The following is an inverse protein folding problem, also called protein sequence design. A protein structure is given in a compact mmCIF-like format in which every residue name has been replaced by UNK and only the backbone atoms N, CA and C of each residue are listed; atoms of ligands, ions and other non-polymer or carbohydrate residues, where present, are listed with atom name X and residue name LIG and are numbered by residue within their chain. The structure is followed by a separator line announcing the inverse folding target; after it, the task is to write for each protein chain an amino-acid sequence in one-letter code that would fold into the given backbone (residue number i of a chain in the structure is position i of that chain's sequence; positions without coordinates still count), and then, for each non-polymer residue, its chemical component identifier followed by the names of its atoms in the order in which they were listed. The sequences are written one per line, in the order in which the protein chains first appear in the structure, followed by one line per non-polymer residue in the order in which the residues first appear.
data_IF_243765133771
#
_entry.id   IF_243765133771
#
_cell.length_a   1.000
_cell.length_b   1.000
_cell.length_c   1.000
_cell.angle_alpha   90.00
_cell.angle_beta   90.00
_cell.angle_gamma   90.00
#
_symmetry.space_group_name_H-M   'P 1'
#
loop_
_entity.id
_entity.type
_entity.pdbx_description
1 polymer ?
#
# COMPACT_ATOMS: atom_id res chain seq x y z
N UNK A 1 -3.91 10.63 -12.22
CA UNK A 1 -4.41 9.37 -12.14
C UNK A 1 -5.58 9.42 -11.70
N UNK A 2 -6.96 8.26 -12.19
CA UNK A 2 -8.17 8.10 -11.98
C UNK A 2 -7.94 6.88 -11.05
N UNK A 3 -8.67 7.29 -9.57
CA UNK A 3 -8.33 6.69 -8.15
C UNK A 3 -9.37 6.32 -7.58
N UNK A 4 -9.48 4.91 -6.98
CA UNK A 4 -10.70 4.48 -6.28
C UNK A 4 -10.09 4.99 -4.56
N UNK A 5 -11.01 5.06 -3.91
CA UNK A 5 -10.01 4.76 -2.33
C UNK A 5 -10.98 4.79 -1.57
N UNK A 6 -9.78 3.80 -1.13
CA UNK A 6 -10.65 2.50 0.22
C UNK A 6 -10.69 3.30 1.42
N UNK A 7 -12.18 3.33 1.31
CA UNK A 7 -12.56 4.31 2.95
C UNK A 7 -13.21 3.57 3.76
N UNK A 8 -12.65 3.42 5.15
CA UNK A 8 -13.17 2.86 6.25
C UNK A 8 -14.25 3.91 7.35
N UNK A 9 -14.68 5.20 6.88
CA UNK A 9 -14.95 5.95 7.31
C UNK A 9 -14.38 7.19 8.10
N UNK A 10 -12.89 6.73 8.57
CA UNK A 10 -12.28 7.49 9.51
C UNK A 10 -11.83 8.59 8.70
N UNK A 11 -11.31 9.85 9.80
CA UNK A 11 -10.66 10.92 9.20
C UNK A 11 -9.21 10.56 8.28
N UNK A 12 -8.56 9.31 8.62
CA UNK A 12 -7.22 9.29 7.72
C UNK A 12 -7.68 9.00 6.35
N UNK A 13 -8.53 8.09 6.12
CA UNK A 13 -9.63 7.74 4.58
C UNK A 13 -9.64 9.28 4.09
N UNK A 14 -10.53 9.64 4.55
CA UNK A 14 -10.93 11.08 4.33
C UNK A 14 -10.00 11.87 3.81
N UNK A 15 -8.47 12.20 4.66
CA UNK A 15 -7.80 13.05 4.36
C UNK A 15 -6.59 12.43 3.13
N UNK A 16 -6.78 11.20 3.10
CA UNK A 16 -5.82 10.46 1.94
C UNK A 16 -6.63 10.65 0.63
N UNK A 17 -7.76 10.88 0.50
CA UNK A 17 -8.69 11.22 -0.48
C UNK A 17 -8.51 12.48 -1.18
N UNK A 18 -7.95 13.70 0.25
CA UNK A 18 -7.88 15.33 0.14
C UNK A 18 -6.50 15.02 -0.82
N UNK A 19 -5.55 14.70 -0.20
CA UNK A 19 -4.05 14.34 -0.25
C UNK A 19 -4.40 13.90 -2.23
N UNK A 20 -4.52 13.19 -2.09
CA UNK A 20 -4.93 12.41 -3.67
C UNK A 20 -5.48 13.69 -4.41
N UNK A 21 -6.04 14.38 -4.25
CA UNK A 21 -6.89 15.89 -4.91
C UNK A 21 -6.10 16.61 -4.85
N UNK A 22 -5.16 16.97 -3.89
CA UNK A 22 -4.46 17.96 -4.15
C UNK A 22 -2.72 17.67 -5.10
N UNK A 23 -2.51 16.32 -5.01
CA UNK A 23 -1.01 15.84 -5.44
C UNK A 23 -2.22 16.00 -7.45
N UNK A 24 -3.22 16.18 -8.21
CA UNK A 24 -3.68 16.70 -9.10
C UNK A 24 -4.46 14.95 -9.76
N UNK A 25 -4.94 13.85 -8.49
CA UNK A 25 -5.65 12.79 -8.66
C UNK A 25 -7.12 13.27 -8.97
N UNK A 26 -7.98 12.09 -9.49
CA UNK A 26 -9.26 12.26 -9.37
C UNK A 26 -9.50 11.21 -8.94
N UNK A 27 -10.51 11.56 -7.23
CA UNK A 27 -11.44 10.16 -7.11
C UNK A 27 -12.43 9.89 -7.76
N UNK A 28 -12.72 8.40 -8.78
CA UNK A 28 -13.52 8.29 -9.64
C UNK A 28 -14.91 7.24 -8.37
N UNK A 29 -14.47 6.59 -7.38
CA UNK A 29 -15.26 5.39 -6.88
C UNK A 29 -14.36 5.68 -5.64
N UNK A 30 -15.18 5.12 -4.36
CA UNK A 30 -14.80 4.83 -3.21
C UNK A 30 -15.05 3.05 -2.79
N UNK A 31 -14.00 2.54 -1.99
CA UNK A 31 -14.37 1.20 -1.79
C UNK A 31 -14.26 0.83 -0.44
N UNK A 32 -15.45 0.11 0.06
CA UNK A 32 -15.25 -0.15 1.47
C UNK A 32 -15.21 -1.73 1.96
N UNK A 33 -15.11 -2.26 2.48
CA UNK A 33 -15.22 -4.08 3.44
C UNK A 33 -16.20 -3.18 4.61
N UNK A 34 -16.88 -4.08 4.86
CA UNK A 34 -17.47 -4.19 5.89
C UNK A 34 -18.30 -5.34 6.29
N UNK A 35 -19.07 -5.64 7.83
CA UNK A 35 -19.04 -7.00 8.33
C UNK A 35 -20.04 -7.69 7.67
N UNK A 36 -20.11 -9.34 7.88
CA UNK A 36 -21.17 -10.02 7.13
C UNK A 36 -22.58 -9.76 7.91
N UNK A 37 -22.36 -9.49 8.88
CA UNK A 37 -23.67 -8.72 9.65
C UNK A 37 -23.61 -7.61 10.24
N UNK A 38 -24.52 -6.85 9.64
CA UNK A 38 -24.75 -5.04 10.11
C UNK A 38 -25.15 -5.11 11.48
N UNK A 39 -24.98 -6.17 12.23
CA UNK A 39 -25.66 -6.15 14.05
C UNK A 39 -23.89 -5.55 14.16
N UNK A 40 -23.05 -6.42 13.82
CA UNK A 40 -21.77 -6.47 14.47
C UNK A 40 -21.32 -5.08 13.83
N UNK A 41 -20.63 -4.43 14.68
CA UNK A 41 -20.46 -2.70 14.50
C UNK A 41 -18.60 -2.95 14.55
N UNK A 42 -18.17 -3.91 15.48
CA UNK A 42 -16.73 -4.43 15.50
C UNK A 42 -16.28 -5.62 15.20
N UNK A 43 -15.30 -6.06 14.34
CA UNK A 43 -14.33 -7.53 14.16
C UNK A 43 -13.05 -7.00 14.55
N UNK A 44 -12.49 -8.11 15.18
CA UNK A 44 -11.13 -8.30 15.27
C UNK A 44 -10.20 -8.39 14.26
N UNK A 45 -10.03 -7.61 13.40
CA UNK A 45 -9.46 -6.91 12.12
C UNK A 45 -8.29 -6.74 12.12
N UNK A 46 -6.66 -7.02 11.43
CA UNK A 46 -5.91 -6.28 11.24
C UNK A 46 -5.55 -4.87 10.92
N UNK A 47 -6.90 -5.11 9.32
CA UNK A 47 -7.01 -4.25 8.34
C UNK A 47 -8.03 -3.04 8.39
N UNK A 48 -8.92 -3.38 9.06
CA UNK A 48 -9.93 -2.62 8.47
C UNK A 48 -11.26 -2.03 9.85
N UNK A 49 -10.90 -0.63 9.85
CA UNK A 49 -12.30 -0.48 10.89
C UNK A 49 -13.18 -0.83 10.66
N UNK A 50 -14.29 -0.69 11.26
CA UNK A 50 -15.93 -1.44 10.61
C UNK A 50 -16.86 -0.68 11.73
N UNK A 51 -16.09 0.37 12.71
CA UNK A 51 -16.93 0.85 13.61
C UNK A 51 -17.66 1.92 12.51
N UNK A 52 -19.08 2.32 13.08
CA UNK A 52 -19.73 3.08 12.36
C UNK A 52 -19.40 3.17 10.42
N UNK A 53 -19.67 1.16 9.94
CA UNK A 53 -19.82 1.47 8.78
C UNK A 53 -21.26 1.41 8.00
N UNK A 54 -22.39 1.55 9.07
CA UNK A 54 -23.48 2.14 8.09
C UNK A 54 -23.93 3.04 7.67
N UNK A 55 -23.18 4.32 8.40
CA UNK A 55 -23.43 5.48 7.85
C UNK A 55 -22.33 5.74 6.67
N UNK A 56 -20.90 4.56 6.45
CA UNK A 56 -20.27 5.01 4.92
C UNK A 56 -21.08 4.84 3.80
N UNK A 57 -22.51 4.28 3.70
CA UNK A 57 -23.23 4.24 2.34
C UNK A 57 -23.70 5.40 1.92
N UNK A 58 -23.73 6.47 2.74
CA UNK A 58 -23.98 8.04 2.68
C UNK A 58 -22.54 8.82 2.10
N UNK A 59 -21.51 7.87 1.92
CA UNK A 59 -20.52 8.85 1.55
C UNK A 59 -20.40 9.03 0.01
N UNK A 60 -21.54 8.12 -0.73
CA UNK A 60 -21.61 8.15 -2.54
C UNK A 60 -22.15 9.16 -2.31
N UNK A 61 -23.20 9.68 -1.89
CA UNK A 61 -24.39 10.68 -2.00
C UNK A 61 -23.43 12.21 -1.68
N UNK A 62 -22.47 12.33 -0.62
CA UNK A 62 -21.82 13.43 -0.06
C UNK A 62 -20.59 14.05 -1.08
N UNK A 63 -20.14 12.92 -1.74
CA UNK A 63 -19.55 13.18 -3.03
C UNK A 63 -19.94 12.74 -3.89
N UNK A 64 -21.11 12.54 -4.45
CA UNK A 64 -21.85 12.65 -5.71
C UNK A 64 -21.00 11.24 -6.70
N UNK A 65 -20.25 10.38 -5.56
CA UNK A 65 -19.43 9.30 -7.10
C UNK A 65 -19.59 7.83 -6.34
N UNK A 66 -19.63 6.69 -7.04
CA UNK A 66 -19.74 5.59 -6.98
C UNK A 66 -19.78 4.83 -5.76
N UNK A 67 -20.24 4.04 -4.63
CA UNK A 67 -19.42 3.47 -3.66
C UNK A 67 -19.43 2.06 -3.89
N UNK A 68 -18.44 1.22 -3.74
CA UNK A 68 -18.70 -0.49 -3.59
C UNK A 68 -18.12 -0.84 -2.48
N UNK A 69 -19.18 -1.79 -2.06
CA UNK A 69 -19.15 -2.68 -1.16
C UNK A 69 -19.30 -3.81 -0.81
N UNK A 70 -18.02 -4.41 -0.18
CA UNK A 70 -17.83 -6.13 0.23
C UNK A 70 -18.21 -6.34 1.30
N UNK A 71 -19.37 -7.07 1.55
CA UNK A 71 -18.70 -8.30 3.18
C UNK A 71 -17.82 -8.94 3.18
N UNK A 72 -16.97 -8.77 4.11
CA UNK A 72 -15.81 -9.55 4.84
C UNK A 72 -15.91 -11.37 4.68
N UNK A 73 -15.62 -11.77 4.30
CA UNK A 73 -15.93 -13.34 4.53
C UNK A 73 -14.56 -13.95 4.97
N UNK A 74 -13.11 -13.07 4.54
CA UNK A 74 -11.87 -14.09 5.53
C UNK A 74 -11.90 -13.58 6.79
N UNK A 75 -10.45 -13.94 7.46
CA UNK A 75 -10.42 -13.83 8.60
C UNK A 75 -8.69 -13.08 8.60
N UNK A 76 -8.17 -12.35 9.54
CA UNK A 76 -6.59 -12.30 9.88
C UNK A 76 -6.04 -14.21 9.95
N UNK A 77 -5.17 -13.91 8.79
CA UNK A 77 -4.63 -15.74 8.44
C UNK A 77 -3.07 -15.34 8.25
N UNK A 78 -2.72 -14.50 7.83
CA UNK A 78 -1.27 -14.07 7.32
C UNK A 78 -0.74 -13.30 8.15
N UNK A 79 0.08 -13.22 9.04
CA UNK A 79 0.10 -12.16 10.33
C UNK A 79 1.82 -11.39 9.78
N UNK A 80 2.62 -12.21 8.72
CA UNK A 80 4.13 -11.47 8.78
C UNK A 80 3.64 -10.13 7.88
N UNK A 81 4.30 -9.90 7.80
CA UNK A 81 4.62 -8.16 7.12
C UNK A 81 4.60 -8.85 5.64
N UNK A 82 5.49 -9.19 4.98
CA UNK A 82 5.42 -9.71 3.35
C UNK A 82 4.02 -10.32 3.57
N UNK A 83 3.24 -9.58 2.51
CA UNK A 83 1.81 -10.59 2.27
C UNK A 83 2.22 -11.65 0.87
N UNK A 84 1.89 -12.76 1.25
CA UNK A 84 1.87 -13.85 0.40
C UNK A 84 -0.32 -14.30 0.44
N UNK A 85 -0.40 -14.46 -1.01
CA UNK A 85 -1.91 -14.81 -1.38
C UNK A 85 -2.02 -15.62 -0.75
N UNK A 86 -2.87 -15.77 0.29
CA UNK A 86 -3.48 -16.55 1.46
C UNK A 86 -5.35 -16.99 1.45
N UNK A 87 -5.53 -18.10 0.87
CA UNK A 87 -6.63 -18.23 0.85
C UNK A 87 -7.53 -18.08 1.71
N UNK A 88 -9.16 -17.44 2.19
CA UNK A 88 -10.12 -16.83 3.44
C UNK A 88 -9.46 -16.09 4.28
N UNK A 89 -7.95 -15.14 3.94
CA UNK A 89 -7.67 -14.15 4.58
C UNK A 89 -8.40 -13.08 3.97
N UNK A 90 -8.66 -12.04 5.18
CA UNK A 90 -9.20 -10.58 4.48
C UNK A 90 -8.74 -9.63 3.70
N UNK A 91 -7.44 -9.88 2.82
CA UNK A 91 -6.92 -9.32 1.84
C UNK A 91 -7.35 -10.02 0.74
N UNK A 92 -8.01 -11.03 0.67
CA UNK A 92 -8.54 -11.68 -1.14
C UNK A 92 -9.74 -10.42 -1.08
N UNK A 93 -10.84 -10.82 0.30
CA UNK A 93 -12.07 -10.19 0.20
C UNK A 93 -11.79 -8.77 -0.77
N UNK A 94 -10.40 -7.65 0.23
CA UNK A 94 -10.04 -6.31 -0.80
C UNK A 94 -9.69 -6.28 -2.20
N UNK A 95 -8.97 -7.69 -2.63
CA UNK A 95 -8.57 -8.10 -3.94
C UNK A 95 -9.76 -7.73 -4.81
N UNK A 96 -10.89 -9.02 -4.41
CA UNK A 96 -12.08 -9.28 -5.44
C UNK A 96 -13.05 -8.38 -5.10
N UNK A 97 -13.16 -6.89 -4.45
CA UNK A 97 -13.61 -5.72 -4.81
C UNK A 97 -13.15 -4.69 -5.19
N UNK A 98 -11.77 -4.74 -5.15
CA UNK A 98 -10.67 -3.81 -6.19
C UNK A 98 -11.16 -4.19 -7.55
N UNK A 99 -10.77 -5.76 -7.57
CA UNK A 99 -11.33 -6.33 -9.07
C UNK A 99 -12.59 -5.91 -9.95
N UNK A 100 -13.65 -6.28 -9.13
CA UNK A 100 -15.10 -5.25 -9.65
C UNK A 100 -15.18 -4.37 -9.73
N UNK A 101 -14.31 -3.33 -8.65
CA UNK A 101 -14.03 -1.70 -9.35
C UNK A 101 -13.69 -1.43 -10.66
N UNK A 102 -12.58 -1.99 -10.87
CA UNK A 102 -11.62 -1.93 -11.91
C UNK A 102 -12.73 -2.47 -13.50
N UNK A 103 -12.94 -3.88 -13.11
CA UNK A 103 -13.64 -4.35 -14.67
C UNK A 103 -15.16 -3.22 -14.46
N UNK A 104 -15.80 -2.21 -13.43
CA UNK A 104 -16.66 -1.99 -13.93
C UNK A 104 -16.30 -0.65 -14.16
N UNK A 105 -14.84 -0.08 -13.88
CA UNK A 105 -14.12 1.52 -14.49
C UNK A 105 -12.80 0.98 -14.72
N UNK A 106 -13.09 0.34 -15.65
CA UNK A 106 -11.29 0.53 -16.73
C UNK A 106 -10.12 1.11 -16.63
N UNK A 107 -11.03 2.59 -16.50
CA UNK A 107 -9.87 3.84 -16.22
C UNK A 107 -9.04 3.86 -15.46
N UNK A 108 -9.41 2.99 -14.12
CA UNK A 108 -8.80 3.22 -12.44
C UNK A 108 -7.38 2.43 -12.91
N UNK A 109 -6.52 3.76 -12.15
CA UNK A 109 -4.74 3.33 -12.64
C UNK A 109 -4.19 3.13 -11.07
N UNK A 110 -4.99 3.88 -9.96
CA UNK A 110 -4.73 4.34 -8.52
C UNK A 110 -5.54 3.30 -7.54
N UNK A 111 -5.22 3.12 -6.37
CA UNK A 111 -5.96 2.63 -5.13
C UNK A 111 -5.38 4.18 -3.99
N UNK A 112 -5.85 4.77 -3.37
CA UNK A 112 -6.02 5.82 -2.35
C UNK A 112 -5.92 4.35 -0.87
N UNK A 113 -4.95 4.29 -0.32
CA UNK A 113 -5.25 4.30 1.15
C UNK A 113 -4.67 5.17 2.45
N UNK A 114 -5.20 5.11 3.57
CA UNK A 114 -5.61 5.89 4.75
C UNK A 114 -4.35 5.70 5.79
N UNK A 115 -3.63 4.19 5.57
CA UNK A 115 -2.48 3.70 6.76
C UNK A 115 -1.53 5.08 6.80
N UNK A 116 -1.29 5.16 8.08
CA UNK A 116 -0.48 6.09 8.54
C UNK A 116 0.85 5.38 8.82
N UNK A 117 1.02 4.33 9.82
CA UNK A 117 2.40 4.01 10.41
C UNK A 117 2.68 2.52 9.82
N UNK A 118 1.12 1.99 10.11
CA UNK A 118 1.42 0.77 9.61
C UNK A 118 1.75 0.03 8.67
N UNK A 119 3.03 -0.79 8.37
CA UNK A 119 3.50 -0.78 7.54
C UNK A 119 2.74 -2.70 7.06
N UNK A 120 1.99 -2.99 7.86
CA UNK A 120 1.23 -4.31 7.54
C UNK A 120 0.02 -4.35 6.71
N UNK A 121 -0.42 -3.11 6.67
CA UNK A 121 -2.01 -2.68 5.94
C UNK A 121 -1.16 -2.10 4.64
N UNK A 122 0.13 -1.46 4.42
CA UNK A 122 0.39 -0.53 3.41
C UNK A 122 0.81 -2.16 2.35
N UNK A 123 1.57 -2.95 3.12
CA UNK A 123 2.11 -4.25 2.14
C UNK A 123 0.99 -4.86 1.71
N UNK A 124 -0.27 -5.27 2.28
CA UNK A 124 -1.40 -5.94 1.46
C UNK A 124 -1.83 -5.23 0.71
N UNK A 125 -2.11 -4.05 0.81
CA UNK A 125 -2.77 -2.95 -0.41
C UNK A 125 -1.52 -2.81 -1.89
N UNK A 126 -0.54 -2.75 -1.64
CA UNK A 126 0.59 -2.89 -2.36
C UNK A 126 0.70 -4.25 -3.08
N UNK A 127 0.45 -5.35 -2.50
CA UNK A 127 0.15 -6.58 -2.90
C UNK A 127 -1.13 -6.66 -3.91
N UNK A 128 -2.27 -6.47 -2.92
CA UNK A 128 -3.34 -6.06 -4.10
C UNK A 128 -3.29 -5.50 -5.44
N UNK A 129 -2.51 -4.24 -5.02
CA UNK A 129 -2.55 -3.04 -6.26
C UNK A 129 -1.49 -3.90 -7.56
N UNK A 130 -0.43 -4.78 -7.02
CA UNK A 130 0.34 -5.09 -7.70
C UNK A 130 -0.10 -6.16 -8.67
N UNK A 131 -0.80 -6.84 -8.10
CA UNK A 131 -1.40 -7.82 -9.07
C UNK A 131 -3.03 -7.47 -9.69
N UNK A 132 -3.78 -6.88 -9.53
CA UNK A 132 -4.47 -5.78 -10.42
C UNK A 132 -3.81 -4.99 -11.06
N UNK A 133 -2.64 -4.84 -11.48
CA UNK A 133 -1.61 -3.94 -12.20
C UNK A 133 -2.71 -2.13 -11.66
N UNK A 134 -2.34 -1.79 -10.70
CA UNK A 134 -2.96 -0.72 -10.84
C UNK A 134 -1.53 0.07 -9.22
N UNK A 135 -1.75 1.23 -8.78
CA UNK A 135 -0.75 2.11 -8.08
C UNK A 135 -1.04 2.19 -6.93
N UNK A 136 -0.73 1.99 -5.97
CA UNK A 136 -0.82 2.21 -4.08
C UNK A 136 -0.41 3.68 -4.21
N UNK A 137 -1.47 4.31 -3.82
CA UNK A 137 -1.19 5.78 -2.76
C UNK A 137 -1.30 5.95 -1.87
N UNK A 138 -0.06 5.81 -1.02
CA UNK A 138 -0.34 5.82 0.44
C UNK A 138 0.33 7.10 1.20
N UNK A 139 -0.23 8.58 0.76
CA UNK A 139 0.34 9.86 0.81
C UNK A 139 0.52 10.00 2.64
N UNK A 140 -0.31 9.70 3.61
CA UNK A 140 -0.21 9.56 4.81
C UNK A 140 0.96 8.95 5.34
N UNK A 141 1.80 7.72 4.91
CA UNK A 141 2.18 7.15 5.43
C UNK A 141 3.69 7.10 5.70
N UNK A 142 4.23 7.52 7.23
CA UNK A 142 5.25 7.66 8.13
C UNK A 142 5.37 9.00 8.09
N UNK A 143 4.34 9.77 7.72
CA UNK A 143 4.50 11.54 8.52
C UNK A 143 4.18 11.47 9.50
N UNK A 144 4.30 12.86 10.49
CA UNK A 144 4.35 13.11 11.80
C UNK A 144 2.68 13.25 12.07
N UNK A 145 2.37 12.37 12.89
CA UNK A 145 1.46 12.21 13.45
C UNK A 145 0.44 13.38 14.58
N UNK A 146 1.12 14.27 14.68
CA UNK A 146 0.91 15.58 15.34
C UNK A 146 0.31 16.56 14.14
N UNK A 147 1.39 16.51 13.37
CA UNK A 147 0.89 17.49 12.28
C UNK A 147 0.15 16.85 11.20
N UNK A 148 -0.31 15.72 11.16
CA UNK A 148 -1.33 14.98 10.44
C UNK A 148 -2.26 15.45 10.92
N UNK A 149 -2.29 15.44 12.40
CA UNK A 149 -3.99 15.36 13.09
C UNK A 149 -4.41 17.02 12.91
N UNK A 150 -3.21 17.85 13.55
CA UNK A 150 -3.61 19.25 12.87
C UNK A 150 -3.64 19.26 11.63
N UNK A 151 -3.16 19.01 10.23
CA UNK A 151 -3.52 19.08 9.14
C UNK A 151 -4.54 18.47 8.82
N UNK A 152 -5.28 17.80 9.38
CA UNK A 152 -6.69 16.91 9.13
C UNK A 152 -7.72 18.42 9.50
N UNK A 153 -7.89 18.79 10.61
CA UNK A 153 -8.16 19.93 11.54
C UNK A 153 -8.49 20.92 10.61
N UNK A 154 -7.50 21.30 10.49
CA UNK A 154 -7.13 22.92 9.17
C UNK A 154 -7.90 22.96 8.24
N UNK A 155 -7.30 21.77 7.62
CA UNK A 155 -8.39 21.57 5.89
C UNK A 155 -9.71 21.01 6.61
N UNK A 156 -10.24 20.82 7.56
CA UNK A 156 -12.16 21.02 7.43
C UNK A 156 -12.41 19.65 7.51
N UNK A 157 -11.30 18.84 8.24
CA UNK A 157 -11.72 17.46 8.53
C UNK A 157 -12.71 17.09 9.52
N UNK A 158 -14.08 16.92 9.48
CA UNK A 158 -15.40 16.98 11.23
C UNK A 158 -15.30 15.77 11.14
N UNK A 159 -14.53 15.17 12.02
CA UNK A 159 -14.78 13.70 12.23
C UNK A 159 -15.23 13.15 13.72
N UNK A 160 -15.92 13.11 13.97
CA UNK A 160 -16.55 12.43 15.90
C UNK A 160 -15.79 10.94 16.06
N UNK A 161 -15.01 10.85 17.27
CA UNK A 161 -15.01 9.54 17.97
C UNK A 161 -15.94 8.24 18.13
N UNK A 162 -15.80 7.27 17.47
CA UNK A 162 -17.15 6.37 17.20
C UNK A 162 -16.63 4.75 18.09
N UNK A 163 -15.07 4.51 18.09
CA UNK A 163 -14.34 3.78 19.30
C UNK A 163 -13.31 4.59 19.90
N UNK A 164 -13.34 3.97 21.09
CA UNK A 164 -12.10 4.58 22.07
C UNK A 164 -11.69 3.11 22.90
N UNK A 165 -10.54 2.93 23.20
CA UNK A 165 -9.62 1.61 23.59
C UNK A 165 -8.82 2.12 24.11
N UNK A 166 -8.33 2.81 24.88
CA UNK A 166 -6.78 3.54 25.49
C UNK A 166 -7.31 3.84 26.80
N UNK A 167 -5.92 4.19 27.77
CA UNK A 167 -5.58 4.47 28.85
C UNK A 167 -6.34 6.11 28.95
N UNK A 168 -7.30 6.88 29.66
CA UNK A 168 -6.94 7.99 29.50
C UNK A 168 -8.40 8.24 28.59
N UNK A 169 -8.71 7.64 27.63
CA UNK A 169 -10.13 7.97 26.69
C UNK A 169 -11.34 7.44 27.50
N UNK A 170 -12.31 8.09 28.02
CA UNK A 170 -13.44 7.58 28.49
C UNK A 170 -14.63 7.43 27.72
N UNK A 171 -15.20 6.55 27.54
CA UNK A 171 -16.42 5.97 26.35
C UNK A 171 -17.68 7.09 26.88
N UNK A 172 -18.02 7.66 27.68
CA UNK A 172 -18.91 8.20 27.77
C UNK A 172 -18.76 9.86 27.69
N UNK A 173 -17.54 9.98 27.77
CA UNK A 173 -17.25 11.84 27.71
C UNK A 173 -16.32 11.62 26.44
N UNK A 174 -15.78 10.85 25.87
CA UNK A 174 -15.34 10.77 24.86
C UNK A 174 -16.12 10.39 23.23
N UNK A 175 -16.59 9.59 23.23
CA UNK A 175 -17.58 9.36 21.98
C UNK A 175 -18.31 10.29 21.30
N UNK A 176 -18.45 10.40 20.13
CA UNK A 176 -19.46 11.04 19.64
C UNK A 176 -18.69 12.48 19.57
N UNK A 177 -17.51 12.94 19.96
CA UNK A 177 -17.03 14.34 20.37
C UNK A 177 -16.22 14.96 18.67
N UNK A 178 -16.25 15.76 18.79
CA UNK A 178 -15.36 16.25 17.32
C UNK A 178 -13.85 15.56 17.50
N UNK A 179 -12.79 15.90 17.13
CA UNK A 179 -11.75 15.23 17.06
C UNK A 179 -10.66 16.94 16.95
N UNK A 180 -11.07 17.85 16.77
CA UNK A 180 -10.45 19.08 17.00
C UNK A 180 -10.84 19.20 18.76
N UNK A 181 -11.94 19.10 19.13
CA UNK A 181 -12.55 18.89 20.51
C UNK A 181 -11.31 18.28 21.15
N UNK A 182 -10.79 17.37 21.10
CA UNK A 182 -10.25 16.47 21.42
C UNK A 182 -8.94 16.68 21.24
N UNK A 183 -8.24 17.19 20.57
CA UNK A 183 -6.80 17.85 19.87
C UNK A 183 -6.27 18.01 21.05
N UNK A 184 -5.95 18.63 22.04
CA UNK A 184 -5.18 19.24 23.01
C UNK A 184 -5.31 18.42 24.18
N UNK A 185 -6.35 17.34 24.04
CA UNK A 185 -6.38 16.17 25.06
C UNK A 185 -5.56 15.23 24.79
N UNK A 186 -5.61 14.69 23.49
CA UNK A 186 -4.49 13.77 22.88
C UNK A 186 -3.24 14.02 22.37
N UNK A 187 -3.04 15.06 22.18
CA UNK A 187 -1.17 15.40 23.08
C UNK A 187 -1.03 15.51 24.48
N UNK A 188 -1.87 15.55 25.39
CA UNK A 188 -2.00 15.65 26.68
C UNK A 188 -1.56 14.03 27.18
N UNK A 189 -2.78 13.17 26.26
CA UNK A 189 -2.35 11.41 26.91
C UNK A 189 -1.09 11.56 26.21
N UNK A 190 -0.68 11.49 24.97
CA UNK A 190 0.32 11.70 24.37
C UNK A 190 1.59 11.55 25.12
N UNK A 191 2.22 12.46 25.66
CA UNK A 191 2.65 12.70 26.90
C UNK A 191 2.80 12.12 28.51
N UNK A 192 1.38 11.69 28.17
CA UNK A 192 1.19 11.06 29.91
C UNK A 192 1.18 9.32 29.74
N UNK A 193 0.78 8.80 28.67
CA UNK A 193 0.68 7.34 28.44
C UNK A 193 1.13 7.04 26.93
N UNK A 194 1.81 7.62 26.33
CA UNK A 194 2.64 7.58 25.12
C UNK A 194 1.38 6.88 24.27
N UNK A 195 0.06 7.52 24.34
CA UNK A 195 -0.71 7.09 23.06
C UNK A 195 -1.03 7.66 21.95
N UNK A 196 -0.96 7.15 20.70
CA UNK A 196 -0.99 7.45 18.97
C UNK A 196 -1.75 8.74 19.31
N UNK A 197 -1.36 9.93 18.96
CA UNK A 197 -2.41 11.17 18.75
C UNK A 197 -3.24 10.55 17.55
N UNK A 198 -3.15 9.57 16.69
CA UNK A 198 -4.03 9.65 15.82
C UNK A 198 -4.73 8.20 15.41
N UNK A 199 -4.80 7.58 16.54
CA UNK A 199 -5.43 6.32 16.69
C UNK A 199 -4.68 5.10 16.12
N UNK A 200 -3.66 4.95 15.62
CA UNK A 200 -2.75 4.01 14.38
C UNK A 200 -3.47 2.38 15.62
N UNK A 201 -3.17 2.57 16.60
CA UNK A 201 -3.11 1.04 17.09
C UNK A 201 -4.50 0.65 17.73
N UNK A 202 -5.26 1.35 16.97
CA UNK A 202 -6.60 1.51 17.85
C UNK A 202 -6.94 1.84 18.95
N UNK A 203 -6.18 2.59 19.25
CA UNK A 203 -6.69 3.38 20.56
C UNK A 203 -7.99 4.30 20.89
N UNK A 204 -8.01 5.01 19.34
CA UNK A 204 -9.80 5.38 19.17
C UNK A 204 -9.92 5.32 17.44
N UNK A 205 -11.05 4.99 17.19
CA UNK A 205 -11.45 5.26 15.70
C UNK A 205 -12.67 6.62 15.01
N UNK A 206 -12.32 7.06 14.36
CA UNK A 206 -13.44 8.24 13.91
C UNK A 206 -14.37 7.74 13.31
N UNK A 207 -15.58 8.33 12.64
CA UNK A 207 -16.39 8.62 11.59
C UNK A 207 -16.59 10.14 11.17
N UNK A 208 -16.19 10.45 9.84
CA UNK A 208 -16.08 12.01 9.04
C UNK A 208 -17.42 12.02 8.71
N UNK A 209 -17.94 13.13 9.28
CA UNK A 209 -19.57 13.52 9.33
C UNK A 209 -19.42 15.12 7.86
N UNK A 210 -17.94 15.79 7.84
CA UNK A 210 -17.99 16.34 6.91
C UNK A 210 -16.72 16.93 6.63
N UNK A 211 -16.63 16.53 5.26
CA UNK A 211 -14.90 17.17 4.92
C UNK A 211 -15.18 17.83 3.11
N UNK A 212 -14.26 18.80 2.79
CA UNK A 212 -14.51 19.58 1.41
C UNK A 212 -14.71 18.78 0.51
N UNK A 213 -14.45 17.56 0.82
CA UNK A 213 -15.42 16.84 -0.72
C UNK A 213 -16.32 16.25 -0.82
N UNK A 214 -17.03 16.47 0.29
CA UNK A 214 -18.61 16.37 0.88
C UNK A 214 -18.74 17.12 0.05
N UNK A 215 -19.31 17.28 -1.22
CA UNK A 215 -19.84 18.58 -1.96
C UNK A 215 -21.02 18.89 -1.96
N UNK A 216 -21.51 17.80 -1.98
CA UNK A 216 -23.63 17.85 -2.33
C UNK A 216 -24.18 17.49 -0.82
N UNK A 217 -23.41 16.92 0.26
CA UNK A 217 -24.16 17.02 1.58
C UNK A 217 -23.63 16.72 2.40
N UNK A 218 -23.66 17.00 3.99
CA UNK A 218 -22.83 16.75 4.78
C UNK A 218 -23.98 15.52 5.70
N UNK A 219 -23.39 14.65 6.88
CA UNK A 219 -23.81 13.58 7.50
C UNK A 219 -24.26 14.14 9.05
N UNK A 220 -25.38 14.43 8.63
CA UNK A 220 -25.66 14.76 10.53
C UNK A 220 -26.20 13.18 11.57
N UNK A 221 -25.78 13.06 12.36
CA UNK A 221 -25.71 11.89 13.36
C UNK A 221 -26.54 12.95 14.60
N UNK A 222 -28.31 12.18 14.58
CA UNK A 222 -29.29 12.92 15.23
C UNK A 222 -29.15 11.62 16.50
N UNK A 223 -29.18 10.51 16.71
CA UNK A 223 -29.05 9.76 17.76
C UNK A 223 -27.88 8.87 17.75
N UNK A 224 -27.56 8.19 18.54
CA UNK A 224 -27.15 7.24 18.20
C UNK A 224 -26.54 6.53 20.31
N UNK A 225 -26.34 4.89 20.66
CA UNK A 225 -25.91 4.45 21.48
C UNK A 225 -24.39 4.50 21.98
N UNK A 226 -24.06 4.12 23.37
CA UNK A 226 -22.96 4.02 23.81
C UNK A 226 -22.89 2.32 24.08
N UNK A 227 -21.96 2.10 23.84
CA UNK A 227 -21.76 -0.12 23.85
C UNK A 227 -20.59 0.01 24.22
N UNK A 228 -20.65 -0.63 25.98
CA UNK A 228 -19.45 -0.59 26.29
C UNK A 228 -19.15 -2.21 25.92
N UNK A 229 -17.80 -2.25 25.35
CA UNK A 229 -17.21 -3.74 25.19
C UNK A 229 -16.51 -4.36 26.74
N UNK A 230 -15.99 -3.66 26.96
CA UNK A 230 -15.01 -3.53 28.52
C UNK A 230 -15.50 -2.52 29.11
N UNK A 231 -15.95 -2.93 30.24
CA UNK A 231 -15.50 -1.83 31.53
C UNK A 231 -14.50 -1.79 32.35
N UNK A 232 -13.12 -2.05 31.95
CA UNK A 232 -11.76 -2.31 32.53
C UNK A 232 -11.91 -0.73 33.06
N UNK A 233 -11.54 -0.26 34.33
CA UNK A 233 -10.83 0.76 35.35
C UNK A 233 -9.92 1.72 35.00
N UNK A 234 -8.88 0.98 33.73
CA UNK A 234 -7.77 1.78 33.15
C UNK A 234 -8.25 2.37 31.89
N UNK A 235 -8.20 0.94 30.77
CA UNK A 235 -8.16 1.39 29.73
C UNK A 235 -9.83 0.67 28.85
N UNK A 236 -11.02 1.37 29.16
CA UNK A 236 -12.59 1.16 28.99
C UNK A 236 -12.04 0.74 27.41
N UNK A 237 -12.96 -0.03 27.28
CA UNK A 237 -13.42 0.13 25.37
C UNK A 237 -14.77 0.56 25.16
N UNK A 238 -15.15 1.22 24.46
CA UNK A 238 -16.70 1.66 24.25
C UNK A 238 -16.71 2.36 22.76
N UNK A 239 -17.83 1.77 22.30
CA UNK A 239 -18.33 2.14 20.81
C UNK A 239 -19.39 2.97 20.67
N UNK A 240 -19.52 3.76 19.58
CA UNK A 240 -20.57 4.56 19.38
C UNK A 240 -21.49 3.75 18.36
N UNK A 241 -22.18 2.96 18.58
CA UNK A 241 -23.64 2.35 17.60
C UNK A 241 -24.50 3.75 17.00
N UNK A 242 -24.76 3.68 15.58
CA UNK A 242 -25.61 5.04 15.20
C UNK A 242 -27.23 4.21 15.46
N UNK A 243 -28.07 4.89 15.98
CA UNK A 243 -29.53 5.20 15.66
C UNK A 243 -30.30 6.01 14.85
N UNK A 244 -29.69 7.10 14.49
CA UNK A 244 -30.84 7.50 12.96
C UNK A 244 -29.31 8.53 12.96
N UNK A 245 -29.54 8.94 11.53
CA UNK A 245 -28.88 10.17 10.82
C UNK A 245 -29.47 10.66 9.69
N UNK A 246 -29.65 11.68 9.26
CA UNK A 246 -29.99 12.08 7.26
C UNK A 246 -28.72 12.59 6.98
N UNK A 247 -28.63 13.24 5.98
CA UNK A 247 -27.98 14.24 4.81
C UNK A 247 -28.49 15.69 5.11
N UNK A 248 -28.08 16.46 5.45
CA UNK A 248 -28.35 17.72 5.21
C UNK A 248 -27.43 18.01 3.53
N UNK A 249 -28.22 18.66 3.06
CA UNK A 249 -27.94 18.82 1.66
C UNK A 249 -27.08 19.95 1.48
N UNK A 250 -25.82 20.48 1.12
CA UNK A 250 -25.17 21.23 0.48
C UNK A 250 -25.46 22.70 -0.51
N UNK A 251 -26.28 23.86 -0.18
CA UNK A 251 -26.19 24.65 -1.49
C UNK A 251 -25.36 24.64 -2.35
N UNK A 252 -25.27 24.81 -3.29
CA UNK A 252 -24.40 24.55 -4.50
C UNK A 252 -23.36 25.74 -4.41
N UNK A 253 -22.24 25.29 -3.85
CA UNK A 253 -21.34 26.40 -4.08
C UNK A 253 -21.19 27.00 -5.37
N UNK A 254 -20.82 28.63 -5.35
CA UNK A 254 -20.46 28.98 -6.55
C UNK A 254 -18.95 28.82 -6.53
N UNK A 255 -18.50 27.99 -7.72
CA UNK A 255 -17.17 27.75 -7.89
C UNK A 255 -16.04 28.96 -7.64
N UNK A 256 -15.24 28.83 -6.56
CA UNK A 256 -14.05 29.56 -6.83
C UNK A 256 -13.02 28.78 -7.62
N UNK A 257 -12.77 29.40 -9.14
CA UNK A 257 -11.24 29.53 -10.12
C UNK A 257 -10.71 28.15 -10.01
N UNK A 258 -10.80 27.76 -11.09
CA UNK A 258 -9.62 27.22 -11.70
C UNK A 258 -10.03 25.40 -12.77
N UNK A 259 -10.69 24.94 -13.34
CA UNK A 259 -10.01 24.69 -14.63
C UNK A 259 -11.35 24.12 -15.12
N UNK A 260 -12.05 24.77 -15.90
CA UNK A 260 -13.38 24.40 -17.20
C UNK A 260 -12.52 23.62 -18.00
N UNK A 261 -12.65 22.33 -17.92
CA UNK A 261 -13.04 21.62 -19.15
C UNK A 261 -13.51 19.96 -18.04
N UNK A 262 -14.71 20.05 -17.81
CA UNK A 262 -15.63 19.44 -17.32
C UNK A 262 -17.11 19.24 -18.05
N UNK A 263 -17.43 19.25 -18.93
CA UNK A 263 -18.95 18.68 -19.42
C UNK A 263 -19.02 18.49 -20.53
N UNK A 264 -19.46 17.42 -20.82
CA UNK A 264 -19.57 15.89 -21.24
C UNK A 264 -19.05 14.85 -21.15
N UNK A 265 -19.35 13.98 -20.23
CA UNK A 265 -19.10 12.51 -19.93
C UNK A 265 -20.01 11.95 -18.54
N UNK A 266 -21.11 11.33 -18.35
CA UNK A 266 -21.43 10.80 -17.48
C UNK A 266 -22.27 11.62 -16.63
N UNK A 267 -23.05 12.40 -16.73
CA UNK A 267 -24.66 12.72 -15.31
C UNK A 267 -25.13 11.75 -14.55
N UNK A 268 -25.40 9.93 -15.43
CA UNK A 268 -26.26 9.86 -14.92
C UNK A 268 -25.86 8.64 -13.84
N UNK A 269 -24.86 8.38 -13.09
CA UNK A 269 -24.04 7.27 -12.01
C UNK A 269 -24.03 7.87 -10.97
N UNK A 270 -23.87 9.13 -10.54
CA UNK A 270 -23.40 10.35 -9.11
C UNK A 270 -24.34 9.40 -8.12
N UNK A 271 -23.55 9.29 -7.02
CA UNK A 271 -23.66 8.63 -5.34
C UNK A 271 -24.14 7.00 -5.26
N UNK A 272 -24.60 6.24 -6.62
CA UNK A 272 -24.86 4.84 -6.16
C UNK A 272 -24.15 3.72 -5.51
N UNK A 273 -24.58 2.81 -4.93
CA UNK A 273 -24.14 1.57 -3.95
C UNK A 273 -24.13 0.86 -4.79
N UNK A 274 -22.95 -0.17 -4.79
CA UNK A 274 -22.84 -1.05 -5.61
C UNK A 274 -22.45 -2.67 -4.54
N UNK A 275 -23.04 -3.27 -4.20
CA UNK A 275 -22.84 -4.29 -3.73
C UNK A 275 -22.14 -5.65 -4.30
N UNK A 276 -21.01 -5.76 -4.33
CA UNK A 276 -19.64 -7.05 -4.60
C UNK A 276 -20.33 -7.96 -3.81
N UNK A 277 -20.92 -9.46 -4.53
CA UNK A 277 -21.27 -10.23 -4.59
C UNK A 277 -19.65 -11.33 -4.35
N UNK A 278 -19.63 -12.34 -3.58
CA UNK A 278 -18.86 -13.55 -3.93
C UNK A 278 -18.86 -13.87 -5.18
N UNK A 279 -18.14 -14.41 -5.73
CA UNK A 279 -18.25 -15.16 -7.35
C UNK A 279 -18.42 -16.85 -6.16
N UNK A 280 -19.49 -17.04 -6.68
CA UNK A 280 -19.44 -19.04 -6.63
C UNK A 280 -18.50 -19.90 -7.08
N UNK A 281 -17.48 -20.13 -6.80
CA UNK A 281 -16.27 -20.88 -7.56
C UNK A 281 -17.24 -21.99 -8.39
N UNK A 282 -17.94 -21.90 -9.38
CA UNK A 282 -17.16 -22.77 -10.54
C UNK A 282 -15.95 -23.10 -11.13
N UNK A 283 -15.51 -24.32 -10.45
CA UNK A 283 -14.39 -24.42 -10.99
C UNK A 283 -13.74 -24.06 -12.31
N UNK A 284 -12.57 -23.56 -12.23
CA UNK A 284 -11.47 -23.24 -13.57
C UNK A 284 -10.60 -23.89 -13.23
N UNK A 285 -10.70 -24.97 -14.60
CA UNK A 285 -9.57 -26.13 -14.52
C UNK A 285 -8.36 -25.43 -15.14
N UNK A 286 -7.63 -25.92 -14.24
CA UNK A 286 -5.96 -25.36 -14.25
C UNK A 286 -5.40 -26.22 -15.46
N UNK A 287 -5.66 -25.10 -16.53
CA UNK A 287 -4.67 -25.65 -17.50
C UNK A 287 -3.27 -26.27 -17.46
N UNK A 288 -2.61 -27.33 -16.71
CA UNK A 288 -1.46 -27.44 -16.82
C UNK A 288 -0.76 -27.64 -17.63
N UNK A 289 0.13 -26.22 -18.18
CA UNK A 289 1.20 -26.39 -19.17
C UNK A 289 2.29 -26.85 -18.45
N UNK A 290 2.63 -28.21 -19.35
CA UNK A 290 3.82 -29.12 -18.40
C UNK A 290 5.02 -28.64 -18.89
N UNK A 291 5.73 -27.75 -18.01
CA UNK A 291 7.04 -27.07 -18.33
C UNK A 291 7.95 -28.40 -18.33
N UNK A 292 8.58 -28.94 -19.47
CA UNK A 292 9.16 -29.92 -19.31
C UNK A 292 10.39 -29.44 -18.65
N UNK A 293 11.27 -30.38 -17.72
CA UNK A 293 11.80 -30.42 -17.15
C UNK A 293 13.66 -30.79 -18.59
N UNK A 294 14.26 -29.74 -18.72
CA UNK A 294 15.15 -29.71 -19.42
C UNK A 294 16.93 -29.24 -19.17
N UNK A 295 16.61 -30.38 -17.89
CA UNK A 295 18.28 -30.24 -17.17
C UNK A 295 19.14 -30.61 -18.26
N UNK A 296 19.72 -29.33 -19.53
CA UNK A 296 20.90 -29.70 -19.57
C UNK A 296 21.91 -28.64 -19.00
N UNK A 297 22.68 -29.95 -18.18
CA UNK A 297 24.25 -29.93 -17.54
C UNK A 297 25.29 -29.37 -18.93
N UNK A 298 24.88 -28.31 -19.39
CA UNK A 298 26.03 -27.91 -20.15
C UNK A 298 27.35 -27.03 -18.79
N UNK A 299 28.42 -27.64 -19.12
CA UNK A 299 29.73 -27.18 -18.45
C UNK A 299 29.84 -26.27 -19.00
N UNK A 300 29.45 -25.11 -18.32
CA UNK A 300 30.02 -23.97 -19.04
C UNK A 300 31.43 -23.55 -19.12
N UNK A 301 31.98 -23.23 -20.60
CA UNK A 301 32.59 -22.45 -21.13
C UNK A 301 33.27 -21.62 -20.36
N UNK A 302 34.19 -20.69 -20.37
CA UNK A 302 34.32 -19.51 -19.71
C UNK A 302 34.85 -18.45 -20.87
N UNK A 303 33.68 -18.15 -21.01
CA UNK A 303 33.05 -17.02 -21.79
C UNK A 303 33.54 -15.82 -21.33
N UNK A 304 34.70 -15.70 -21.77
CA UNK A 304 35.14 -13.96 -21.58
C UNK A 304 35.03 -13.39 -20.56
N UNK A 305 34.36 -13.50 -19.75
CA UNK A 305 33.47 -12.80 -18.08
C UNK A 305 34.83 -13.04 -17.21
N UNK A 306 34.83 -11.55 -16.65
CA UNK A 306 35.67 -11.37 -15.84
C UNK A 306 34.90 -10.75 -14.34
N UNK A 307 35.92 -11.44 -13.77
CA UNK A 307 35.32 -11.05 -12.44
C UNK A 307 36.28 -10.81 -10.84
N UNK A 308 36.07 -9.88 -9.84
CA UNK A 308 36.91 -9.63 -9.15
C UNK A 308 36.56 -9.22 -7.70
N UNK A 309 36.87 -9.48 -6.82
CA UNK A 309 36.59 -9.72 -5.43
C UNK A 309 37.53 -8.98 -4.28
N UNK A 310 36.92 -8.26 -3.98
CA UNK A 310 37.54 -7.19 -2.86
C UNK A 310 36.96 -7.27 -1.52
N UNK A 311 38.14 -7.72 -0.49
CA UNK A 311 37.34 -8.20 0.85
C UNK A 311 37.83 -6.63 1.70
N UNK A 312 36.91 -6.93 2.78
CA UNK A 312 36.42 -5.14 3.78
C UNK A 312 36.66 -6.89 4.87
N UNK A 313 36.77 -6.05 5.98
CA UNK A 313 36.41 -6.63 7.62
C UNK A 313 35.11 -7.18 7.68
N UNK A 314 33.97 -6.44 7.55
CA UNK A 314 32.69 -7.16 7.60
C UNK A 314 32.12 -7.84 6.22
N UNK A 315 32.60 -7.04 5.64
CA UNK A 315 31.84 -6.70 3.78
C UNK A 315 32.61 -7.45 2.89
N UNK A 316 32.58 -7.98 1.32
CA UNK A 316 33.04 -7.80 0.27
C UNK A 316 32.49 -7.36 -0.82
N UNK A 317 32.71 -6.94 -1.54
CA UNK A 317 32.26 -6.45 -2.65
C UNK A 317 33.05 -7.67 -3.70
N UNK A 318 31.74 -7.77 -4.81
CA UNK A 318 32.15 -9.23 -6.14
C UNK A 318 31.44 -7.91 -7.20
N UNK A 319 33.00 -7.71 -8.04
CA UNK A 319 32.32 -7.15 -9.81
C UNK A 319 32.54 -7.96 -10.43
N UNK A 320 31.63 -7.91 -11.63
CA UNK A 320 31.91 -8.70 -12.66
C UNK A 320 31.11 -7.70 -13.79
N UNK A 321 32.07 -8.38 -15.05
CA UNK A 321 31.25 -7.80 -16.26
C UNK A 321 32.12 -8.64 -17.01
N UNK A 322 31.77 -8.74 -18.40
CA UNK A 322 32.45 -8.54 -19.84
C UNK A 322 32.84 -7.87 -20.71
N UNK A 323 33.86 -8.31 -21.82
CA UNK A 323 34.58 -7.63 -22.55
C UNK A 323 33.63 -7.10 -23.34
N UNK A 324 34.30 -5.65 -24.20
CA UNK A 324 33.32 -5.10 -25.46
C UNK A 324 33.48 -6.12 -27.02
N UNK A 325 34.30 -6.92 -27.12
CA UNK A 325 34.45 -7.82 -28.18
C UNK A 325 33.93 -9.21 -27.95
N UNK A 326 32.90 -9.48 -26.66
CA UNK A 326 32.13 -10.78 -26.48
C UNK A 326 31.19 -10.44 -26.42
N UNK A 327 30.11 -8.64 -26.27
CA UNK A 327 29.17 -8.84 -26.13
C UNK A 327 28.52 -8.86 -27.34
N UNK A 328 27.31 -9.60 -27.27
CA UNK A 328 26.17 -9.64 -27.54
C UNK A 328 24.93 -9.34 -27.53
N UNK A 329 24.67 -8.47 -26.96
CA UNK A 329 23.21 -7.57 -25.99
C UNK A 329 23.10 -7.41 -24.69
N UNK A 330 22.59 -6.30 -24.19
CA UNK A 330 22.81 -5.97 -22.91
C UNK A 330 21.76 -6.83 -22.28
N UNK A 331 20.77 -8.03 -22.37
CA UNK A 331 20.57 -8.99 -22.14
C UNK A 331 20.87 -9.97 -22.21
N UNK A 332 21.92 -10.31 -22.72
CA UNK A 332 22.48 -11.57 -22.34
C UNK A 332 24.22 -11.08 -21.94
N UNK A 333 24.57 -10.42 -22.19
CA UNK A 333 25.62 -9.86 -21.11
C UNK A 333 25.33 -10.04 -19.85
N UNK A 334 24.05 -9.19 -19.42
CA UNK A 334 23.36 -9.15 -18.07
C UNK A 334 23.55 -10.80 -17.19
N UNK A 335 23.07 -11.15 -18.47
CA UNK A 335 22.71 -12.74 -17.86
C UNK A 335 24.01 -13.64 -17.22
N UNK A 336 24.60 -13.80 -18.40
CA UNK A 336 26.22 -13.99 -18.09
C UNK A 336 26.94 -13.26 -16.84
N UNK A 337 26.61 -12.31 -16.43
CA UNK A 337 27.27 -11.23 -15.43
C UNK A 337 26.61 -11.93 -14.09
N UNK A 338 25.27 -11.64 -14.41
CA UNK A 338 24.37 -12.74 -13.04
C UNK A 338 24.99 -13.54 -12.34
N UNK A 339 24.95 -15.06 -13.72
CA UNK A 339 25.13 -16.10 -13.28
C UNK A 339 26.64 -16.68 -12.85
N UNK A 340 27.69 -15.60 -13.02
CA UNK A 340 29.09 -15.43 -13.05
C UNK A 340 28.83 -15.25 -11.27
N UNK A 341 28.22 -13.87 -11.25
CA UNK A 341 28.42 -13.84 -9.55
C UNK A 341 27.29 -14.78 -8.84
N UNK A 342 26.04 -15.27 -9.03
CA UNK A 342 25.73 -16.33 -8.39
C UNK A 342 26.41 -17.75 -8.15
N UNK A 343 27.29 -17.91 -9.17
CA UNK A 343 28.45 -19.26 -9.06
C UNK A 343 29.80 -18.63 -7.75
N UNK A 344 29.80 -17.18 -7.97
CA UNK A 344 31.26 -16.63 -6.83
C UNK A 344 30.24 -16.97 -5.44
N UNK A 345 29.28 -16.15 -5.21
CA UNK A 345 28.65 -16.20 -4.21
C UNK A 345 28.62 -17.93 -3.73
N UNK A 346 27.87 -18.70 -4.85
CA UNK A 346 27.96 -20.23 -4.07
C UNK A 346 29.14 -20.75 -3.39
N UNK A 347 30.28 -20.03 -4.39
CA UNK A 347 31.30 -20.40 -4.24
C UNK A 347 32.28 -20.09 -2.67
N UNK A 348 31.72 -19.13 -2.37
CA UNK A 348 31.60 -18.71 -1.05
C UNK A 348 30.47 -19.43 0.20
N UNK A 349 29.74 -19.91 -0.18
CA UNK A 349 28.80 -21.03 0.45
C UNK A 349 27.64 -19.74 0.91
N UNK A 350 27.64 -18.62 -0.03
CA UNK A 350 26.35 -17.51 0.30
C UNK A 350 25.49 -17.43 -0.97
N UNK A 351 24.09 -16.95 -0.95
CA UNK A 351 23.60 -16.78 -1.93
C UNK A 351 22.40 -15.44 -1.86
N UNK A 352 21.89 -15.43 -2.97
CA UNK A 352 21.57 -13.47 -3.40
C UNK A 352 20.97 -12.98 -1.47
N UNK A 353 20.76 -13.88 -0.57
CA UNK A 353 20.18 -13.20 0.71
C UNK A 353 21.05 -12.33 1.53
N UNK A 354 22.14 -12.62 0.86
CA UNK A 354 23.30 -11.96 1.42
C UNK A 354 23.77 -11.05 0.86
N UNK A 355 23.44 -10.71 -0.26
CA UNK A 355 23.31 -9.24 -0.87
C UNK A 355 22.93 -7.76 -0.88
N UNK A 356 23.66 -7.45 0.10
CA UNK A 356 23.27 -5.77 0.59
C UNK A 356 22.78 -4.69 -0.54
N UNK A 357 23.63 -4.82 -1.20
CA UNK A 357 23.26 -3.64 -2.30
C UNK A 357 24.00 -3.99 -4.09
N UNK A 358 23.26 -3.70 -5.10
CA UNK A 358 23.79 -3.94 -6.28
C UNK A 358 23.90 -2.28 -7.17
N UNK A 359 24.97 -2.50 -7.46
CA UNK A 359 25.05 -1.17 -8.10
C UNK A 359 25.18 -1.87 -9.80
N UNK A 360 24.32 -1.71 -10.54
CA UNK A 360 23.79 -2.16 -12.06
C UNK A 360 24.30 -0.73 -12.67
N UNK A 361 25.44 -1.25 -13.82
CA UNK A 361 25.68 -0.03 -14.56
C UNK A 361 25.61 -0.67 -16.25
N UNK A 362 24.52 -0.03 -16.68
CA UNK A 362 24.54 -0.22 -18.08
C UNK A 362 25.21 0.53 -19.37
N UNK A 363 25.00 0.41 -20.81
CA UNK A 363 25.68 1.02 -21.85
C UNK A 363 24.27 2.21 -22.00
N UNK A 364 23.20 1.80 -21.62
CA UNK A 364 22.45 2.75 -22.51
C UNK A 364 20.81 2.49 -21.64
N UNK A 365 20.32 3.81 -20.82
CA UNK A 365 19.28 3.73 -19.94
C UNK A 365 17.75 3.45 -20.91
N UNK A 366 18.12 3.87 -21.87
CA UNK A 366 16.58 3.25 -23.04
C UNK A 366 16.36 1.81 -22.90
N UNK A 367 17.43 1.15 -22.59
CA UNK A 367 17.41 -0.18 -22.72
C UNK A 367 17.07 -0.52 -20.88
N UNK A 368 16.80 0.09 -20.11
CA UNK A 368 16.23 -0.19 -18.91
C UNK A 368 15.25 -1.50 -18.54
N UNK A 369 14.03 -1.24 -19.22
CA UNK A 369 13.06 -2.25 -18.94
C UNK A 369 13.71 -3.97 -19.51
N UNK A 370 14.61 -3.90 -20.30
CA UNK A 370 15.25 -5.18 -20.89
C UNK A 370 15.59 -5.59 -19.44
N UNK A 371 16.85 -4.63 -19.30
CA UNK A 371 17.92 -4.85 -18.00
C UNK A 371 17.19 -5.29 -16.50
N UNK A 372 16.09 -4.55 -16.24
CA UNK A 372 14.97 -5.20 -15.26
C UNK A 372 14.30 -6.50 -15.45
N UNK A 373 13.91 -6.60 -16.78
CA UNK A 373 13.08 -7.74 -16.72
C UNK A 373 13.97 -9.10 -16.63
N UNK A 374 15.18 -8.52 -17.19
CA UNK A 374 16.38 -9.67 -17.02
C UNK A 374 17.03 -9.95 -15.58
N UNK A 375 16.99 -8.65 -14.73
CA UNK A 375 17.57 -9.09 -13.41
C UNK A 375 16.54 -9.55 -12.66
N UNK A 376 15.07 -9.31 -11.97
CA UNK A 376 13.88 -9.77 -11.61
C UNK A 376 13.82 -11.58 -11.95
N UNK A 377 14.32 -12.11 -12.84
CA UNK A 377 14.81 -13.12 -13.34
C UNK A 377 15.27 -14.07 -12.42
N UNK A 378 16.59 -13.68 -11.80
CA UNK A 378 17.95 -14.37 -10.99
C UNK A 378 17.65 -13.86 -9.52
N UNK A 379 16.97 -12.12 -9.19
CA UNK A 379 17.19 -11.77 -7.92
C UNK A 379 15.49 -11.88 -7.95
N UNK A 380 14.68 -12.74 -6.95
CA UNK A 380 13.36 -13.16 -6.56
C UNK A 380 13.38 -13.13 -5.19
N UNK A 381 11.75 -12.93 -4.91
CA UNK A 381 11.84 -12.40 -3.20
C UNK A 381 11.99 -13.91 -3.01
N UNK A 382 11.88 -14.96 -3.77
CA UNK A 382 11.70 -16.58 -3.21
C UNK A 382 13.24 -16.92 -2.45
N UNK A 383 14.00 -15.95 -3.54
CA UNK A 383 15.80 -16.09 -2.95
C UNK A 383 16.09 -15.08 -2.11
N UNK A 384 15.43 -14.43 -1.77
CA UNK A 384 15.53 -13.39 -0.73
C UNK A 384 14.62 -13.17 0.59
N UNK A 385 14.41 -13.85 1.07
CA UNK A 385 13.00 -14.22 1.85
C UNK A 385 13.49 -13.48 3.14
N UNK A 386 14.30 -12.71 3.27
CA UNK A 386 14.76 -11.37 4.17
C UNK A 386 14.70 -10.26 3.30
N UNK A 387 14.11 -9.83 2.01
CA UNK A 387 14.10 -9.16 0.84
C UNK A 387 15.05 -8.66 0.05
N UNK A 388 14.50 -9.00 -0.77
CA UNK A 388 16.02 -8.28 -2.04
C UNK A 388 16.78 -7.24 -1.84
N UNK A 389 17.84 -7.27 -2.68
CA UNK A 389 18.70 -6.19 -2.16
C UNK A 389 18.46 -4.86 -2.97
N UNK A 390 18.99 -3.90 -2.11
CA UNK A 390 19.21 -2.71 -2.58
C UNK A 390 19.33 -2.27 -3.81
N UNK A 391 19.17 -1.06 -5.17
CA UNK A 391 19.73 -1.27 -6.25
C UNK A 391 19.94 0.21 -6.64
N UNK A 392 20.93 0.54 -7.29
CA UNK A 392 21.38 1.10 -7.82
C UNK A 392 21.65 1.03 -9.63
N UNK A 393 20.84 1.51 -10.51
CA UNK A 393 20.95 1.45 -11.78
C UNK A 393 21.75 2.95 -12.49
N UNK A 394 22.92 2.61 -13.24
CA UNK A 394 23.59 3.95 -14.02
C UNK A 394 23.77 3.58 -15.06
N UNK A 395 23.44 4.77 -16.13
CA UNK A 395 23.99 4.65 -17.27
C UNK A 395 25.69 5.31 -17.63
N UNK A 396 26.29 4.09 -18.02
CA UNK A 396 27.91 4.81 -17.91
C UNK A 396 28.20 4.61 -19.07
N UNK A 397 29.50 5.09 -19.90
CA UNK A 397 29.78 4.41 -21.44
C UNK A 397 30.52 3.36 -21.60
N UNK A 398 30.32 2.12 -21.04
CA UNK A 398 31.35 0.93 -20.83
C UNK A 398 31.65 0.36 -21.99
N UNK A 399 31.08 0.72 -23.36
CA UNK A 399 31.78 0.56 -24.51
C UNK A 399 33.22 0.85 -24.95
N UNK A 400 33.08 2.35 -24.49
CA UNK A 400 34.18 3.27 -24.93
C UNK A 400 35.60 3.04 -23.88
N UNK A 401 35.25 2.11 -22.61
CA UNK A 401 36.36 1.65 -22.31
C UNK A 401 36.47 0.26 -21.88
N UNK A 402 35.88 -0.55 -23.21
CA UNK A 402 36.58 -1.79 -23.68
C UNK A 402 35.27 -2.80 -22.80
N UNK A 403 34.52 -2.58 -22.39
CA UNK A 403 33.48 -3.41 -21.80
C UNK A 403 32.55 -3.58 -22.12
N UNK A 404 31.50 -4.73 -22.17
CA UNK A 404 30.22 -4.66 -22.47
C UNK A 404 29.68 -4.06 -22.39
N UNK A 405 27.88 -4.39 -22.48
CA UNK A 405 26.50 -3.07 -22.48
C UNK A 405 26.21 -3.65 -20.44
N UNK A 406 26.53 -4.33 -19.54
CA UNK A 406 26.35 -4.35 -18.45
C UNK A 406 27.72 -5.06 -17.46
N UNK A 407 27.84 -4.20 -16.59
CA UNK A 407 29.16 -4.23 -15.24
C UNK A 407 28.00 -4.43 -14.24
N UNK A 408 28.37 -5.01 -12.80
CA UNK A 408 27.73 -5.39 -11.90
C UNK A 408 28.61 -5.23 -10.94
N UNK A 409 28.74 -4.63 -9.87
CA UNK A 409 29.10 -4.94 -8.35
C UNK A 409 28.22 -5.28 -7.41
N UNK A 410 28.21 -6.40 -6.36
CA UNK A 410 27.03 -6.46 -5.15
C UNK A 410 28.33 -6.36 -4.15
N UNK A 411 27.36 -5.71 -3.14
CA UNK A 411 28.14 -5.83 -1.51
C UNK A 411 27.68 -6.44 -1.33
N UNK A 412 28.36 -7.47 -0.36
CA UNK A 412 27.82 -8.78 0.43
C UNK A 412 28.41 -9.01 1.93
N UNK A 413 27.14 -9.65 2.65
CA UNK A 413 27.84 -9.99 4.35
C UNK A 413 27.60 -11.34 4.13
N UNK A 414 28.04 -11.39 5.88
CA UNK A 414 27.69 -13.17 5.96
C UNK A 414 26.76 -12.85 6.88
N UNK A 415 26.42 -11.90 7.34
CA UNK A 415 25.38 -11.47 8.38
C UNK A 415 23.65 -12.07 7.71
N UNK A 416 23.32 -12.10 8.60
CA UNK A 416 21.79 -12.62 7.95
C UNK A 416 20.67 -11.85 8.53
N UNK A 417 20.96 -11.02 9.22
CA UNK A 417 20.22 -9.90 9.85
C UNK A 417 19.57 -8.84 8.93
N UNK A 418 19.76 -9.24 7.36
CA UNK A 418 19.65 -8.14 6.75
C UNK A 418 18.32 -7.82 7.12
N UNK A 419 17.58 -6.15 6.74
CA UNK A 419 16.66 -5.94 6.90
C UNK A 419 16.97 -5.15 5.91
N UNK A 420 15.48 -4.57 5.32
CA UNK A 420 15.50 -4.04 4.44
C UNK A 420 14.06 -3.12 3.95
N UNK A 421 14.19 -2.22 3.69
CA UNK A 421 12.68 -1.29 2.99
C UNK A 421 12.00 -1.26 1.56
N UNK A 422 11.40 -2.32 1.49
CA UNK A 422 10.16 -1.93 0.01
C UNK A 422 9.15 -1.21 0.22
N UNK A 423 9.21 -0.08 -0.62
CA UNK A 423 8.21 0.95 -0.36
C UNK A 423 7.85 0.66 -1.94
N UNK A 424 6.58 0.28 -2.35
CA UNK A 424 5.86 0.16 -3.78
C UNK A 424 4.91 1.51 -4.42
N UNK A 425 4.38 1.73 -3.21
CA UNK A 425 3.37 3.40 -3.13
C UNK A 425 4.04 4.25 -3.04
N UNK A 426 3.11 5.32 -4.14
CA UNK A 426 3.71 6.41 -4.18
C UNK A 426 3.18 6.91 -2.50
N UNK A 427 3.94 8.29 -1.89
CA UNK A 427 4.04 8.52 -0.41
C UNK A 427 5.00 10.15 -0.31
N UNK A 428 4.63 10.46 0.89
CA UNK A 428 5.79 11.77 0.54
C UNK A 428 6.49 11.57 1.73
N UNK A 429 6.87 10.19 2.29
CA UNK A 429 8.28 9.93 2.99
C UNK A 429 9.31 9.24 1.90
N UNK A 430 8.83 8.40 1.21
CA UNK A 430 9.93 7.59 0.72
C UNK A 430 9.28 7.22 -0.46
N UNK A 431 10.42 8.06 -1.95
CA UNK A 431 10.27 6.92 -3.24
C UNK A 431 9.68 5.89 -3.55
N UNK A 432 8.98 5.30 -4.44
CA UNK A 432 8.45 4.48 -4.70
C UNK A 432 9.97 3.68 -5.80
N UNK A 433 10.06 2.30 -5.23
CA UNK A 433 11.10 1.35 -5.92
C UNK A 433 10.62 0.99 -6.87
N UNK A 434 11.61 1.34 -8.07
CA UNK A 434 11.15 0.60 -9.46
C UNK A 434 11.13 -0.74 -9.48
N UNK A 435 10.67 -1.57 -9.26
CA UNK A 435 11.21 -3.04 -9.70
C UNK A 435 10.82 -3.46 -7.98
N UNK A 436 11.21 -4.80 -8.05
CA UNK A 436 11.67 -6.09 -6.64
C UNK A 436 12.61 -5.37 -5.88
N UNK A 437 13.06 -4.15 -5.94
CA UNK A 437 14.52 -3.90 -5.28
C UNK A 437 13.79 -3.03 -4.21
N UNK A 438 14.95 -3.49 -3.21
CA UNK A 438 14.79 -2.18 -1.94
C UNK A 438 15.50 -0.95 -1.99
N UNK A 439 15.50 -0.11 -0.81
CA UNK A 439 15.78 0.89 -0.35
C UNK A 439 16.72 0.76 0.51
#
# INVERSE_FOLDING_TARGET
MKVVALVSGGKDSCYAMMKCVQYGHQIVALANLMPVDDAVDELDSYMYQTVGHQIIVSYAKCMGIPLFRKRIQGSTRHQKLSYKMTPGDEVEDMYELLKEVKKKIPSIEAVSSGAIASDYQRLRVESVCSRLGLVSLAYLWKQDQSMLLQEMIDNGILAITVKVAAMGLNPEKHLGKDISFLYSYLHKLKELYGINVCGEGGEYETLTLDCPLFVHARIVLEEFQVILHSSDSIAPVGILHPLAFHLETKAESVSVGGCDKMNDLHHENTGLVYEVQAENSEGCVDAKESVADVTVLTKAADDGLQISTKKEDLAFSVSCWLGASESSGLQDDLKGVLRKIEAELSGHNLDWRNVLYVHLYISDMNEFAVANDTYVKFITQEKCPSGVPSRSTVELPLPHVGLGKAYIEVLVTKNEEKRVLHVQSISCWAPSCIGPYSQ
#
